data_IF_244964378649
#
_entry.id   IF_244964378649
#
_cell.length_a   1.000
_cell.length_b   1.000
_cell.length_c   1.000
_cell.angle_alpha   90.00
_cell.angle_beta   90.00
_cell.angle_gamma   90.00
#
_symmetry.space_group_name_H-M   'P 1'
#
loop_
_entity.id
_entity.type
_entity.pdbx_description
1 polymer ?
#
# COMPACT_ATOMS: atom_id res chain seq x y z
N UNK A 1 9.59 -9.35 5.60
CA UNK A 1 9.84 -9.08 4.50
C UNK A 1 9.97 -7.18 4.68
N UNK A 2 11.18 -7.03 4.10
CA UNK A 2 11.15 -5.34 4.35
C UNK A 2 10.62 -4.44 2.93
N UNK A 3 10.10 -3.24 3.43
CA UNK A 3 9.26 -2.64 2.63
C UNK A 3 10.44 -1.42 2.20
N UNK A 4 10.01 -0.78 0.88
CA UNK A 4 10.40 0.51 0.88
C UNK A 4 10.54 1.65 1.78
N UNK A 5 11.52 2.24 2.26
CA UNK A 5 11.35 3.64 2.98
C UNK A 5 10.65 4.72 2.27
N UNK A 6 11.15 4.58 1.16
CA UNK A 6 10.67 5.94 0.19
C UNK A 6 9.76 5.80 -0.13
N UNK A 7 8.72 7.39 -0.31
CA UNK A 7 7.13 6.92 -0.41
C UNK A 7 6.70 7.00 -1.75
N UNK A 8 7.37 6.92 -2.28
CA UNK A 8 7.47 7.12 -3.72
C UNK A 8 7.52 5.27 -4.80
N UNK A 9 8.08 5.03 -4.04
CA UNK A 9 8.96 3.56 -4.04
C UNK A 9 7.95 2.47 -3.66
N UNK A 10 7.64 2.84 -2.17
CA UNK A 10 6.44 2.31 -1.59
C UNK A 10 5.27 2.13 -2.37
N UNK A 11 4.79 2.88 -2.84
CA UNK A 11 3.27 3.49 -3.57
C UNK A 11 3.48 2.48 -4.80
N UNK A 12 4.96 2.43 -5.75
CA UNK A 12 4.53 1.84 -6.88
C UNK A 12 4.75 0.25 -6.28
N UNK A 13 5.29 -0.06 -5.22
CA UNK A 13 5.73 -1.31 -4.69
C UNK A 13 3.97 -2.20 -4.40
N UNK A 14 3.33 -1.30 -3.52
CA UNK A 14 1.83 -1.52 -2.95
C UNK A 14 0.97 -2.00 -3.97
N UNK A 15 1.25 -0.68 -4.90
CA UNK A 15 0.28 -0.67 -6.34
C UNK A 15 0.17 -2.07 -6.90
N UNK A 16 1.34 -2.36 -7.47
CA UNK A 16 1.85 -3.42 -8.10
C UNK A 16 1.57 -4.84 -7.08
N UNK A 17 1.33 -4.74 -6.40
CA UNK A 17 1.12 -5.83 -4.72
C UNK A 17 -0.52 -6.36 -5.35
N UNK A 18 -0.93 -4.79 -5.27
CA UNK A 18 -2.11 -4.94 -5.50
C UNK A 18 -3.18 -5.32 -6.73
N UNK A 19 -2.37 -5.11 -7.31
CA UNK A 19 -3.17 -5.20 -9.00
C UNK A 19 -2.66 -6.74 -9.26
N UNK A 20 -1.78 -7.33 -9.23
CA UNK A 20 -0.77 -8.51 -9.22
C UNK A 20 -1.85 -9.76 -8.69
N UNK A 21 -1.39 -9.40 -7.32
CA UNK A 21 -1.36 -10.39 -6.21
C UNK A 21 -2.30 -10.47 -5.05
N UNK A 22 -2.80 -9.42 -4.61
CA UNK A 22 -4.07 -9.23 -3.77
C UNK A 22 -5.47 -8.96 -3.87
N UNK A 23 -6.53 -9.09 -3.38
CA UNK A 23 -7.60 -8.70 -3.85
C UNK A 23 -8.21 -7.63 -2.85
N UNK A 24 -7.37 -6.98 -2.03
CA UNK A 24 -7.94 -6.36 -1.26
C UNK A 24 -6.57 -5.60 -0.20
N UNK A 25 -6.78 -4.23 0.24
CA UNK A 25 -5.01 -3.81 0.86
C UNK A 25 -5.33 -4.51 2.10
N UNK A 26 -6.63 -4.90 2.90
CA UNK A 26 -6.36 -5.71 4.21
C UNK A 26 -5.65 -6.83 3.71
N UNK A 27 -6.13 -7.74 2.34
CA UNK A 27 -4.96 -8.75 2.45
C UNK A 27 -3.92 -8.74 2.11
N UNK A 28 -3.54 -7.80 1.39
CA UNK A 28 -1.72 -7.67 1.45
C UNK A 28 -0.98 -6.85 2.71
N UNK A 29 -1.67 -6.14 3.51
CA UNK A 29 -1.37 -6.17 4.97
C UNK A 29 -0.97 -7.20 5.79
N UNK A 30 -2.44 -7.88 5.87
CA UNK A 30 -2.10 -9.41 6.70
C UNK A 30 -0.84 -10.19 5.82
N UNK A 31 -0.92 -10.37 4.59
CA UNK A 31 -0.02 -11.40 4.45
C UNK A 31 1.92 -10.88 4.93
N UNK A 32 1.95 -9.14 4.60
CA UNK A 32 2.80 -9.14 4.28
C UNK A 32 3.57 -8.49 5.46
N UNK A 33 2.49 -8.82 6.76
CA UNK A 33 2.73 -8.27 8.09
C UNK A 33 2.94 -7.09 8.33
N UNK A 34 1.76 -6.08 7.70
CA UNK A 34 1.74 -4.91 7.60
C UNK A 34 1.18 -3.82 8.59
N UNK A 35 1.07 -2.70 9.18
CA UNK A 35 -0.08 -2.55 9.58
C UNK A 35 -0.88 -1.73 8.95
N UNK A 36 -2.31 -1.51 8.57
CA UNK A 36 -2.48 -0.57 7.50
C UNK A 36 -2.64 0.50 7.52
N UNK A 37 -2.92 1.04 9.00
CA UNK A 37 -2.74 2.52 9.67
C UNK A 37 -1.32 2.81 9.35
N UNK A 38 -0.45 2.61 9.70
CA UNK A 38 0.62 2.94 9.14
C UNK A 38 1.37 3.38 7.84
N UNK A 39 1.18 2.33 7.14
CA UNK A 39 1.01 2.31 5.68
C UNK A 39 -0.08 3.43 5.31
N UNK A 40 -1.17 3.51 5.50
CA UNK A 40 -1.79 4.61 4.95
C UNK A 40 -1.17 5.89 5.35
N UNK A 41 -0.80 5.93 6.64
CA UNK A 41 -0.11 7.01 7.00
C UNK A 41 0.85 7.54 6.21
N UNK A 42 1.98 6.60 6.14
CA UNK A 42 3.24 7.05 5.40
C UNK A 42 2.99 7.93 4.33
N UNK A 43 2.03 7.16 3.73
CA UNK A 43 1.82 7.17 2.09
C UNK A 43 0.83 8.66 1.95
N UNK A 44 -0.16 8.97 2.90
CA UNK A 44 -1.08 10.05 3.05
C UNK A 44 0.04 11.24 2.89
N UNK A 45 1.38 11.15 3.95
CA UNK A 45 2.12 12.20 4.15
C UNK A 45 2.97 12.56 3.18
N UNK A 46 2.93 11.66 2.00
CA UNK A 46 3.79 12.47 0.82
C UNK A 46 2.55 12.32 -0.63
N UNK A 47 1.31 13.00 0.48
CA UNK A 47 0.01 13.44 -0.82
C UNK A 47 -0.59 11.93 -1.25
N UNK A 48 -0.58 10.72 -1.08
CA UNK A 48 -1.18 9.58 -1.49
C UNK A 48 -2.21 9.31 -0.46
N UNK A 49 -3.29 8.50 -1.07
CA UNK A 49 -4.36 8.13 -0.68
C UNK A 49 -5.35 7.03 -1.14
N UNK A 50 -5.59 6.01 -0.35
CA UNK A 50 -6.21 4.66 -0.82
C UNK A 50 -7.26 5.00 -1.23
N UNK A 51 -7.81 4.74 -2.79
CA UNK A 51 -8.85 4.80 -3.09
C UNK A 51 -9.23 3.30 -3.29
N UNK A 52 -10.15 2.68 -2.77
CA UNK A 52 -10.98 1.75 -2.63
C UNK A 52 -11.82 1.44 -3.64
N UNK A 53 -12.97 2.11 -4.24
CA UNK A 53 -13.20 2.02 -6.00
C UNK A 53 -12.21 1.18 -7.22
N UNK A 54 -10.54 1.73 -6.81
CA UNK A 54 -9.92 1.35 -7.68
C UNK A 54 -8.54 0.63 -7.67
N UNK A 55 -8.68 0.52 -6.70
CA UNK A 55 -8.21 -0.75 -5.17
C UNK A 55 -6.29 -0.19 -5.51
N UNK A 56 -6.25 0.74 -5.42
CA UNK A 56 -4.96 1.34 -5.17
C UNK A 56 -4.57 2.85 -4.52
N UNK A 57 -3.45 3.13 -4.10
CA UNK A 57 -2.95 4.75 -3.88
C UNK A 57 -3.17 5.72 -4.77
N UNK A 58 -3.55 6.83 -4.67
CA UNK A 58 -3.17 8.10 -6.12
C UNK A 58 -3.01 9.26 -5.22
#
# INVERSE_FOLDING_TARGET
MEIPKDPFILLSFINLKLRDEYTSLEDLCLDLQLNKDELCQKLQAAGFEYQESQKRFR
#
